data_IF_887139669188
#
_entry.id   IF_887139669188
#
_cell.length_a   1.000
_cell.length_b   1.000
_cell.length_c   1.000
_cell.angle_alpha   90.00
_cell.angle_beta   90.00
_cell.angle_gamma   90.00
#
_symmetry.space_group_name_H-M   'P 1'
#
loop_
_entity.id
_entity.type
_entity.pdbx_description
1 polymer ?
#
# COMPACT_ATOMS: atom_id res chain seq x y z
N UNK A 1 -13.73 -10.72 -12.18
CA UNK A 1 -11.93 -11.13 -12.37
C UNK A 1 -11.44 -9.84 -11.50
N UNK A 2 -10.30 -10.38 -11.19
CA UNK A 2 -9.59 -9.30 -10.16
C UNK A 2 -8.63 -8.67 -11.66
N UNK A 3 -8.86 -7.47 -11.38
CA UNK A 3 -7.57 -7.00 -11.95
C UNK A 3 -6.09 -6.79 -11.79
N UNK A 4 -6.02 -7.09 -10.58
CA UNK A 4 -4.61 -7.51 -10.48
C UNK A 4 -3.97 -8.80 -10.31
N UNK A 5 -5.12 -9.45 -10.37
CA UNK A 5 -4.82 -11.41 -10.77
C UNK A 5 -4.46 -11.27 -11.59
N UNK A 6 -4.98 -10.19 -13.35
CA UNK A 6 -4.89 -10.72 -14.44
C UNK A 6 -3.12 -9.72 -14.81
N UNK A 7 -3.11 -8.88 -13.93
CA UNK A 7 -1.49 -8.67 -14.29
C UNK A 7 -0.42 -8.93 -13.95
N UNK A 8 -0.81 -9.88 -12.28
CA UNK A 8 0.55 -10.92 -11.97
C UNK A 8 0.53 -12.10 -13.21
N UNK A 9 -0.45 -12.31 -13.97
CA UNK A 9 -1.00 -13.25 -14.94
C UNK A 9 -0.43 -12.99 -16.07
N UNK A 10 0.01 -11.72 -16.33
CA UNK A 10 0.83 -11.30 -17.31
C UNK A 10 -0.76 -11.06 -18.65
N UNK A 11 -1.76 -11.02 -17.70
CA UNK A 11 -3.32 -11.24 -18.99
C UNK A 11 -3.45 -9.69 -19.01
N UNK A 12 -3.16 -8.40 -18.54
CA UNK A 12 -3.04 -6.88 -18.48
C UNK A 12 -1.34 -6.75 -18.17
N UNK A 13 -0.64 -5.76 -19.25
CA UNK A 13 0.42 -4.99 -19.44
C UNK A 13 0.23 -4.02 -17.86
N UNK A 14 1.94 -3.99 -17.42
CA UNK A 14 2.10 -3.45 -16.52
C UNK A 14 3.09 -2.62 -16.22
N UNK A 15 4.05 -1.70 -15.59
CA UNK A 15 5.34 -1.11 -15.52
C UNK A 15 5.88 -1.72 -13.92
N UNK A 16 6.46 -3.17 -14.25
CA UNK A 16 6.67 -3.88 -13.05
C UNK A 16 8.52 -2.91 -13.25
N UNK A 17 7.93 -2.69 -11.15
CA UNK A 17 9.26 -2.15 -10.48
C UNK A 17 10.21 -3.91 -10.07
N UNK A 18 9.36 -4.59 -9.26
CA UNK A 18 10.05 -5.77 -8.72
C UNK A 18 9.08 -6.90 -8.70
N UNK A 19 9.29 -8.37 -8.54
CA UNK A 19 8.61 -9.26 -9.01
C UNK A 19 9.61 -10.41 -7.84
N UNK A 20 9.03 -11.61 -6.81
CA UNK A 20 9.86 -12.15 -6.36
C UNK A 20 8.46 -13.61 -6.47
N UNK A 21 8.69 -14.62 -5.85
CA UNK A 21 7.99 -15.63 -5.65
C UNK A 21 6.51 -15.59 -5.04
N UNK A 22 6.43 -14.59 -3.72
CA UNK A 22 5.54 -14.08 -3.52
C UNK A 22 4.77 -12.76 -3.98
N UNK A 23 5.39 -11.70 -4.16
CA UNK A 23 4.88 -10.04 -4.35
C UNK A 23 5.17 -9.97 -5.61
N UNK A 24 4.29 -8.91 -6.15
CA UNK A 24 4.63 -8.04 -7.43
C UNK A 24 4.57 -6.53 -7.04
N UNK A 25 5.09 -5.57 -7.47
CA UNK A 25 5.19 -4.37 -7.75
C UNK A 25 5.58 -3.85 -8.80
N UNK A 26 4.38 -2.88 -9.21
CA UNK A 26 4.26 -2.15 -10.21
C UNK A 26 3.76 -0.38 -10.31
N UNK A 27 3.93 0.14 -11.54
CA UNK A 27 3.65 1.73 -10.74
C UNK A 27 1.76 1.71 -11.24
N UNK A 28 1.12 2.45 -10.41
CA UNK A 28 -0.10 3.21 -10.65
C UNK A 28 -0.16 3.74 -11.39
N UNK A 29 -1.45 3.43 -12.56
CA UNK A 29 -1.59 3.77 -13.96
C UNK A 29 -2.62 5.68 -13.56
N UNK A 30 -2.57 5.64 -12.37
CA UNK A 30 -4.04 7.37 -12.28
C UNK A 30 -3.19 8.01 -12.81
N UNK A 31 -1.75 8.42 -12.54
CA UNK A 31 -0.76 9.35 -12.43
C UNK A 31 -1.13 10.50 -11.71
N UNK A 32 -1.52 10.17 -10.58
CA UNK A 32 -1.66 11.18 -9.52
C UNK A 32 -0.69 11.38 -8.87
N UNK A 33 0.29 10.87 -8.81
CA UNK A 33 1.82 11.58 -8.40
C UNK A 33 2.90 10.21 -9.09
N UNK A 34 4.43 10.94 -9.25
CA UNK A 34 4.98 10.18 -9.57
C UNK A 34 5.33 9.33 -8.81
N UNK A 35 6.15 8.49 -9.58
CA UNK A 35 6.14 7.03 -9.37
C UNK A 35 5.31 6.30 -8.44
N UNK A 36 3.78 7.02 -8.02
CA UNK A 36 2.61 5.61 -7.11
C UNK A 36 3.15 4.79 -7.51
N UNK A 37 3.63 3.65 -6.54
CA UNK A 37 3.96 2.48 -6.79
C UNK A 37 2.83 1.42 -5.99
N UNK A 38 2.18 0.54 -6.43
CA UNK A 38 1.35 -0.84 -5.85
C UNK A 38 2.32 -1.80 -5.59
N UNK A 39 2.49 -2.73 -3.92
CA UNK A 39 2.68 -3.51 -3.95
C UNK A 39 1.63 -4.71 -3.42
N UNK A 40 1.85 -5.50 -4.10
CA UNK A 40 0.46 -7.03 -3.84
C UNK A 40 0.88 -8.39 -3.89
N UNK A 41 0.68 -9.10 -3.24
CA UNK A 41 1.02 -10.47 -3.19
C UNK A 41 0.33 -10.55 -4.29
N UNK A 42 1.36 -11.67 -4.69
CA UNK A 42 0.11 -12.50 -6.20
C UNK A 42 -0.46 -13.87 -5.55
N UNK A 43 -0.82 -14.41 -4.81
CA UNK A 43 -2.05 -14.96 -4.46
C UNK A 43 -2.84 -13.74 -3.90
N UNK A 44 -4.49 -14.00 -4.11
CA UNK A 44 -5.01 -12.97 -4.10
C UNK A 44 -5.73 -13.16 -2.36
N UNK A 45 -5.74 -12.17 -2.00
CA UNK A 45 -6.22 -11.63 -0.46
C UNK A 45 -6.84 -10.32 -0.77
N UNK A 46 -8.21 -10.58 -0.25
CA UNK A 46 -9.01 -8.69 -0.25
C UNK A 46 -8.78 -7.96 0.36
N UNK A 47 -7.73 -7.75 1.81
CA UNK A 47 -6.80 -6.63 1.99
C UNK A 47 -6.36 -7.42 3.68
N UNK A 48 -5.74 -6.62 4.58
CA UNK A 48 -4.86 -6.69 5.69
C UNK A 48 -5.63 -8.09 6.40
N UNK A 49 -7.39 -7.86 6.41
CA UNK A 49 -7.66 -8.49 7.69
C UNK A 49 -7.95 -10.12 6.98
N UNK A 50 -8.02 -10.68 6.08
CA UNK A 50 -7.89 -11.72 5.59
C UNK A 50 -6.57 -12.47 4.86
N UNK A 51 -5.55 -11.60 4.97
CA UNK A 51 -4.33 -12.25 4.30
C UNK A 51 -3.78 -12.85 5.12
N UNK A 52 -3.03 -14.27 4.48
CA UNK A 52 -1.53 -14.90 5.57
C UNK A 52 -1.12 -14.11 5.86
N UNK A 53 -0.44 -14.60 7.21
CA UNK A 53 0.64 -13.63 7.99
C UNK A 53 1.91 -13.97 7.41
N UNK A 54 2.31 -14.73 6.81
CA UNK A 54 2.94 -15.23 6.08
C UNK A 54 3.00 -14.57 4.76
N UNK A 55 2.41 -14.65 3.84
CA UNK A 55 2.13 -13.50 2.92
C UNK A 55 2.40 -12.22 3.30
N UNK A 56 1.55 -11.30 4.15
CA UNK A 56 1.55 -10.50 4.53
C UNK A 56 3.16 -10.11 4.94
N UNK A 57 4.04 -10.66 5.38
CA UNK A 57 5.62 -10.77 5.93
C UNK A 57 5.93 -10.43 4.72
N UNK A 58 6.05 -11.44 3.52
CA UNK A 58 6.63 -11.48 2.28
C UNK A 58 6.24 -9.94 1.51
N UNK A 59 4.65 -9.43 1.66
CA UNK A 59 4.99 -8.48 1.12
C UNK A 59 4.96 -6.68 1.99
N UNK A 60 5.26 -7.08 2.74
CA UNK A 60 5.90 -5.78 3.77
C UNK A 60 7.69 -6.01 3.58
N UNK A 61 8.10 -7.36 3.47
CA UNK A 61 9.28 -7.12 2.77
C UNK A 61 9.73 -6.31 1.61
N UNK A 62 8.84 -6.79 0.24
CA UNK A 62 8.94 -6.12 -0.74
C UNK A 62 8.68 -4.62 -0.80
N UNK A 63 7.95 -3.79 0.18
CA UNK A 63 7.51 -2.57 0.23
C UNK A 63 8.82 -2.27 0.66
N UNK A 64 9.14 -2.61 1.99
CA UNK A 64 10.66 -2.00 2.21
C UNK A 64 11.78 -1.64 1.33
N UNK A 65 11.92 -3.34 0.68
CA UNK A 65 12.89 -3.07 -0.46
C UNK A 65 12.54 -1.97 -1.56
N UNK A 66 11.46 -1.74 -1.93
CA UNK A 66 11.12 -0.97 -2.89
C UNK A 66 11.70 0.30 -2.61
N UNK A 67 10.84 0.41 -1.16
CA UNK A 67 11.00 2.03 -0.35
C UNK A 67 12.90 2.40 -0.32
N UNK A 68 13.70 1.22 -0.17
CA UNK A 68 14.71 1.67 0.15
C UNK A 68 15.40 2.07 -0.81
N UNK A 69 15.02 1.30 -2.03
CA UNK A 69 15.34 1.17 -3.65
C UNK A 69 15.28 2.79 -3.71
N UNK A 70 14.50 3.00 -3.68
CA UNK A 70 13.40 4.77 -4.51
C UNK A 70 14.48 5.50 -3.28
N UNK A 71 14.72 5.60 -2.14
CA UNK A 71 15.56 6.43 -1.18
C UNK A 71 16.88 6.50 -1.66
N UNK A 72 17.21 5.38 -1.67
CA UNK A 72 19.16 5.54 -1.90
C UNK A 72 19.81 5.33 -3.24
N UNK A 73 18.64 4.76 -4.04
CA UNK A 73 19.09 4.46 -5.71
C UNK A 73 18.43 5.98 -6.19
N UNK A 74 16.95 6.43 -6.09
CA UNK A 74 16.14 7.08 -7.44
C UNK A 74 15.95 8.48 -6.67
N UNK A 75 16.42 9.12 -5.89
CA UNK A 75 16.59 10.07 -5.26
C UNK A 75 15.54 10.83 -4.91
N UNK A 76 15.03 10.09 -3.75
CA UNK A 76 13.95 10.66 -2.95
C UNK A 76 14.22 11.11 -1.63
N UNK A 77 13.28 11.42 -0.87
CA UNK A 77 13.83 11.80 -0.08
C UNK A 77 13.03 10.87 1.84
N UNK A 78 12.24 10.37 1.34
CA UNK A 78 11.06 9.46 1.82
C UNK A 78 10.35 8.88 1.25
N UNK A 79 9.38 8.02 1.83
CA UNK A 79 8.59 7.61 1.19
C UNK A 79 6.99 7.79 2.10
N UNK A 80 5.68 7.42 1.84
CA UNK A 80 4.42 7.22 2.28
C UNK A 80 3.61 6.05 1.82
N UNK A 81 3.69 5.11 3.34
CA UNK A 81 2.78 4.15 3.05
C UNK A 81 1.78 4.16 3.41
N UNK A 82 0.61 3.82 1.96
CA UNK A 82 -0.87 3.41 2.46
C UNK A 82 -1.43 2.25 2.06
N UNK A 83 -2.34 1.77 3.02
CA UNK A 83 -3.08 0.86 2.88
C UNK A 83 -4.63 0.97 2.96
N UNK A 84 -5.49 0.49 2.43
CA UNK A 84 -7.14 0.47 3.04
C UNK A 84 -7.47 -0.94 2.96
N UNK A 85 -7.99 -1.12 3.98
CA UNK A 85 -8.13 -2.34 4.05
C UNK A 85 -10.63 -2.01 4.46
N UNK A 86 -11.18 -3.01 3.75
CA UNK A 86 -12.46 -2.93 4.01
C UNK A 86 -13.26 -1.70 3.08
N UNK A 87 -14.14 -1.68 2.98
CA UNK A 87 -15.13 -0.20 2.30
C UNK A 87 -15.26 0.73 2.89
N UNK A 88 -15.25 0.54 4.22
CA UNK A 88 -15.30 1.62 5.44
C UNK A 88 -13.82 2.30 5.71
N UNK A 89 -12.86 1.87 5.18
CA UNK A 89 -11.65 2.46 5.07
C UNK A 89 -11.20 3.10 3.51
N UNK A 90 -11.92 2.78 3.16
CA UNK A 90 -11.98 3.50 1.18
C UNK A 90 -11.29 2.36 0.19
N UNK A 91 -11.01 0.98 0.85
CA UNK A 91 -10.52 0.41 -0.31
C UNK A 91 -11.59 0.44 -1.57
N UNK A 92 -10.62 0.84 -3.10
CA UNK A 92 -11.57 0.57 -3.89
C UNK A 92 -10.77 -0.67 -4.78
N UNK A 93 -10.16 -1.58 -4.74
CA UNK A 93 -9.62 -2.40 -5.11
C UNK A 93 -9.36 -3.94 -4.12
N UNK A 94 -10.68 -4.58 -4.70
CA UNK A 94 -10.61 -5.84 -3.26
C UNK A 94 -9.47 -7.33 -3.69
N UNK A 95 -8.34 -6.34 -4.08
CA UNK A 95 -6.77 -7.29 -3.48
C UNK A 95 -5.77 -6.62 -2.71
N UNK A 96 -5.51 -6.93 -1.70
CA UNK A 96 -4.81 -6.41 -0.97
C UNK A 96 -3.51 -5.63 -1.62
N UNK A 97 -3.38 -4.61 -1.24
CA UNK A 97 -2.20 -3.66 -1.85
C UNK A 97 -2.08 -2.32 -1.17
N UNK A 98 -0.68 -2.37 -1.34
CA UNK A 98 -0.31 -1.03 -0.38
C UNK A 98 0.44 -0.24 -1.38
N UNK A 99 0.31 1.08 -1.51
CA UNK A 99 1.02 2.32 -1.77
C UNK A 99 2.19 2.38 -1.43
N UNK A 100 2.94 2.80 -1.80
CA UNK A 100 4.09 3.58 -2.18
C UNK A 100 4.12 4.66 -2.75
N UNK A 101 4.22 6.05 -1.91
CA UNK A 101 4.15 7.56 -2.50
C UNK A 101 5.67 7.73 -2.28
N UNK A 102 6.65 7.73 -3.47
CA UNK A 102 7.70 8.44 -3.24
C UNK A 102 7.48 10.20 -3.01
N UNK A 103 8.60 10.68 -2.15
CA UNK A 103 8.29 11.87 -1.87
C UNK A 103 10.04 12.81 -1.26
N UNK A 104 9.66 13.88 -1.93
CA UNK A 104 11.09 14.93 -1.80
C UNK A 104 10.41 16.07 -0.66
N UNK A 105 11.62 16.40 -0.81
CA UNK A 105 11.36 17.79 0.30
C UNK A 105 11.08 19.35 -0.23
N UNK A 106 9.85 19.39 -0.24
CA UNK A 106 9.25 20.39 -0.75
C UNK A 106 8.54 20.67 -2.32
N UNK A 107 7.67 18.90 -2.30
CA UNK A 107 7.19 18.53 -3.17
C UNK A 107 5.83 19.21 -3.42
N UNK A 108 5.10 19.71 -2.41
CA UNK A 108 3.83 20.60 -2.52
C UNK A 108 2.64 19.15 -2.78
N UNK A 109 2.90 17.76 -2.48
CA UNK A 109 2.34 16.92 -2.03
C UNK A 109 2.19 16.77 -0.26
N UNK A 110 0.77 15.95 -0.20
CA UNK A 110 0.48 16.06 1.48
C UNK A 110 -0.11 14.07 1.55
N UNK A 111 0.88 13.82 2.21
CA UNK A 111 0.55 12.52 1.97
C UNK A 111 -0.22 11.92 3.33
N UNK A 112 -1.05 12.79 4.35
CA UNK A 112 -1.73 12.47 5.28
C UNK A 112 -3.11 12.95 4.98
N UNK A 113 -4.19 12.14 5.25
CA UNK A 113 -5.84 12.86 5.55
C UNK A 113 -5.74 13.66 6.00
N UNK A 114 -6.73 14.99 5.77
CA UNK A 114 -7.44 15.57 6.87
C UNK A 114 -8.71 14.86 7.72
N UNK A 115 -8.13 15.05 9.03
CA UNK A 115 -9.06 14.42 9.85
C UNK A 115 -9.13 15.62 10.35
N UNK A 116 -11.34 15.18 11.29
CA UNK A 116 -11.72 16.56 11.35
C UNK A 116 -11.29 16.93 13.46
N UNK A 117 -10.99 15.96 13.99
CA UNK A 117 -10.67 16.20 15.48
C UNK A 117 -11.52 14.82 15.66
N UNK A 118 -11.36 14.61 17.19
CA UNK A 118 -11.51 13.11 18.11
C UNK A 118 -12.91 13.94 18.78
N UNK A 119 -14.24 13.05 18.69
CA UNK A 119 -15.59 13.27 19.31
C UNK A 119 -15.81 12.62 20.79
N UNK A 120 -14.60 11.49 21.16
CA UNK A 120 -14.98 10.84 22.67
C UNK A 120 -13.54 11.20 23.08
N UNK A 121 -13.91 10.86 24.19
CA UNK A 121 -12.34 10.77 25.02
C UNK A 121 -11.33 9.82 25.16
N UNK A 122 -10.24 9.76 25.26
CA UNK A 122 -9.22 8.90 24.90
C UNK A 122 -9.39 7.57 25.86
N UNK A 123 -10.12 8.03 27.07
CA UNK A 123 -10.32 6.92 27.73
C UNK A 123 -11.59 6.22 27.29
N UNK A 124 -12.55 6.57 26.80
CA UNK A 124 -13.74 5.73 26.47
C UNK A 124 -12.65 4.84 25.57
N UNK A 125 -12.27 5.87 24.15
CA UNK A 125 -11.46 5.00 23.28
C UNK A 125 -11.21 3.67 23.33
N UNK A 126 -10.34 3.93 24.39
CA UNK A 126 -9.10 3.08 24.98
C UNK A 126 -9.86 1.80 25.52
N UNK A 127 -11.23 1.94 26.40
CA UNK A 127 -11.85 0.98 27.14
C UNK A 127 -12.83 0.17 25.99
N UNK A 128 -12.69 0.60 24.94
CA UNK A 128 -13.80 -0.17 23.93
C UNK A 128 -12.60 -0.46 22.87
N UNK A 129 -11.89 -0.07 22.72
CA UNK A 129 -10.73 -0.65 21.71
C UNK A 129 -9.32 -2.04 21.62
N UNK A 130 -8.87 -1.62 23.70
CA UNK A 130 -7.88 -1.84 23.24
C UNK A 130 -7.81 -3.66 23.87
N UNK A 131 -6.99 -4.03 23.09
CA UNK A 131 -6.97 -5.75 22.89
C UNK A 131 -6.78 -6.28 24.00
N UNK A 132 -7.03 -7.72 24.55
CA UNK A 132 -7.21 -8.31 25.35
C UNK A 132 -6.57 -9.26 25.63
#
# INVERSE_FOLDING_TARGET
MCIFCKIVNGELPSFKIYEDEYTYAFLDISKDLDGHTLVIPKKHFVNVLDCDNEVLAHVMDTVKLVSNHYVNNCGYDGVNILNASGEGGQQSVFHLHFHILPRKFNDGEDGFPHLTGAKKELEEMFNILKVK
#
